data_IF_402331812772
#
_entry.id   IF_402331812772
#
_cell.length_a   1.000
_cell.length_b   1.000
_cell.length_c   1.000
_cell.angle_alpha   90.00
_cell.angle_beta   90.00
_cell.angle_gamma   90.00
#
_symmetry.space_group_name_H-M   'P 1'
#
loop_
_entity.id
_entity.type
_entity.pdbx_description
1 polymer ?
#
# COMPACT_ATOMS: atom_id res chain seq x y z
N UNK A 1 -19.59 -9.82 15.68
CA UNK A 1 -18.69 -9.82 14.88
C UNK A 1 -17.33 -10.48 14.58
N UNK A 2 -17.51 -11.33 15.86
CA UNK A 2 -15.78 -12.04 16.38
C UNK A 2 -15.69 -13.01 15.25
N UNK A 3 -17.11 -13.73 15.38
CA UNK A 3 -17.41 -15.50 14.97
C UNK A 3 -17.09 -15.20 13.13
N UNK A 4 -17.22 -14.64 12.44
CA UNK A 4 -17.64 -14.30 10.96
C UNK A 4 -16.49 -14.42 10.72
N UNK A 5 -15.16 -13.82 10.86
CA UNK A 5 -13.74 -13.75 10.03
C UNK A 5 -13.04 -14.71 10.48
N UNK A 6 -13.33 -16.10 11.51
CA UNK A 6 -12.59 -17.11 11.32
C UNK A 6 -13.37 -17.92 10.66
N UNK A 7 -13.93 -17.78 10.12
CA UNK A 7 -14.53 -19.24 9.10
C UNK A 7 -14.06 -18.21 7.65
N UNK A 8 -13.87 -16.97 7.45
CA UNK A 8 -13.28 -16.73 6.11
C UNK A 8 -11.36 -16.81 5.98
N UNK A 9 -10.67 -17.40 6.91
CA UNK A 9 -9.70 -17.88 6.81
C UNK A 9 -9.40 -19.41 6.89
N UNK A 10 -10.60 -20.25 7.31
CA UNK A 10 -10.98 -21.29 6.67
C UNK A 10 -10.79 -21.66 5.44
N UNK A 11 -11.87 -21.19 4.30
CA UNK A 11 -12.47 -21.18 3.34
C UNK A 11 -10.98 -20.92 1.88
N UNK A 12 -9.78 -20.38 2.78
CA UNK A 12 -9.11 -19.85 1.66
C UNK A 12 -8.01 -21.12 1.41
N UNK A 13 -8.06 -22.50 1.80
CA UNK A 13 -6.70 -23.45 1.98
C UNK A 13 -7.20 -24.23 1.18
N UNK A 14 -8.15 -24.43 -0.05
CA UNK A 14 -8.41 -25.68 -0.45
C UNK A 14 -8.65 -25.38 -1.90
N UNK A 15 -7.87 -25.90 -2.54
CA UNK A 15 -7.59 -25.94 -4.18
C UNK A 15 -6.88 -24.99 -5.29
N UNK A 16 -6.30 -24.88 -6.35
CA UNK A 16 -5.44 -25.97 -7.01
C UNK A 16 -4.20 -26.09 -7.16
N UNK A 17 -4.04 -27.46 -7.34
CA UNK A 17 -3.18 -28.33 -7.76
C UNK A 17 -2.93 -29.38 -9.11
N UNK A 18 -2.85 -29.08 -10.08
CA UNK A 18 -2.76 -29.89 -11.24
C UNK A 18 -1.69 -29.40 -12.37
N UNK A 19 -1.28 -30.76 -13.24
CA UNK A 19 -0.33 -30.85 -13.26
C UNK A 19 0.44 -30.38 -14.78
N UNK A 20 1.93 -30.69 -15.54
CA UNK A 20 2.52 -30.72 -16.52
C UNK A 20 2.96 -29.64 -17.21
N UNK A 21 4.24 -29.41 -17.24
CA UNK A 21 5.29 -30.55 -18.00
C UNK A 21 6.68 -29.93 -18.38
N UNK A 22 7.65 -30.87 -18.42
CA UNK A 22 9.19 -30.98 -18.76
C UNK A 22 9.66 -29.73 -20.23
N UNK A 23 10.67 -29.16 -19.84
CA UNK A 23 11.80 -29.25 -21.11
C UNK A 23 13.00 -28.95 -20.24
N UNK A 24 14.06 -29.61 -20.67
CA UNK A 24 15.25 -29.45 -20.04
C UNK A 24 16.41 -28.65 -21.21
N UNK A 25 17.28 -28.18 -20.42
CA UNK A 25 18.76 -28.17 -21.19
C UNK A 25 19.59 -27.99 -20.48
N UNK A 26 20.77 -27.91 -20.07
CA UNK A 26 21.67 -27.83 -19.49
C UNK A 26 22.94 -26.92 -19.78
N UNK A 27 23.52 -26.47 -18.96
CA UNK A 27 24.70 -25.60 -18.36
C UNK A 27 24.73 -24.43 -17.77
N UNK A 28 25.56 -23.94 -16.36
CA UNK A 28 26.77 -24.89 -15.85
C UNK A 28 26.64 -24.15 -14.69
N UNK A 29 26.80 -25.05 -13.24
CA UNK A 29 27.27 -24.91 -11.98
C UNK A 29 27.73 -23.42 -11.44
N UNK A 30 26.99 -22.92 -10.73
CA UNK A 30 27.58 -22.29 -9.80
C UNK A 30 26.82 -23.01 -8.27
N UNK A 31 27.49 -23.25 -6.90
CA UNK A 31 26.42 -24.19 -5.86
C UNK A 31 25.99 -23.36 -5.22
N UNK A 32 24.48 -23.30 -5.46
CA UNK A 32 23.63 -22.74 -4.41
C UNK A 32 22.93 -24.00 -4.04
N UNK A 33 22.90 -24.15 -2.91
CA UNK A 33 22.34 -25.37 -2.23
C UNK A 33 20.91 -24.28 -1.11
N UNK A 34 20.05 -25.07 -2.09
CA UNK A 34 18.54 -24.66 -1.72
C UNK A 34 18.08 -25.13 -0.81
N UNK A 35 17.81 -24.61 0.34
CA UNK A 35 17.16 -24.62 1.85
C UNK A 35 15.64 -24.21 1.41
N UNK A 36 14.58 -25.17 1.79
CA UNK A 36 13.44 -24.59 1.75
C UNK A 36 13.41 -23.56 2.69
N UNK A 37 12.93 -22.66 2.55
CA UNK A 37 12.40 -21.54 3.48
C UNK A 37 11.86 -21.67 3.98
N UNK A 38 11.44 -22.70 5.11
CA UNK A 38 10.41 -22.60 6.17
C UNK A 38 10.23 -21.44 6.70
N UNK A 39 8.93 -20.93 6.39
CA UNK A 39 7.96 -19.32 6.96
C UNK A 39 8.58 -19.67 8.44
N UNK A 40 9.40 -18.89 9.06
CA UNK A 40 9.84 -18.73 10.33
C UNK A 40 8.98 -17.42 11.23
N UNK A 41 8.29 -18.22 12.08
CA UNK A 41 7.71 -17.75 13.54
C UNK A 41 7.72 -16.10 13.41
N UNK A 42 6.17 -15.46 13.62
CA UNK A 42 5.59 -14.68 14.51
C UNK A 42 5.92 -15.27 16.04
N UNK A 43 6.30 -14.42 16.59
CA UNK A 43 6.41 -14.38 18.01
C UNK A 43 5.21 -13.55 18.92
N UNK A 44 4.12 -14.22 19.02
CA UNK A 44 3.10 -12.74 20.27
C UNK A 44 3.49 -13.67 21.60
N UNK A 45 4.56 -12.32 22.22
CA UNK A 45 5.35 -12.35 23.65
C UNK A 45 3.94 -12.42 24.40
N UNK A 46 3.13 -13.61 25.04
CA UNK A 46 2.75 -13.52 26.11
C UNK A 46 3.83 -14.33 27.18
N UNK A 47 3.87 -13.79 28.20
CA UNK A 47 4.05 -14.53 29.46
C UNK A 47 3.24 -14.87 30.30
N UNK A 48 2.60 -15.93 30.35
CA UNK A 48 1.44 -15.86 31.40
C UNK A 48 2.19 -17.90 31.44
N UNK A 49 2.15 -17.74 32.87
CA UNK A 49 2.55 -19.66 33.25
C UNK A 49 1.35 -20.54 32.63
N UNK A 50 2.03 -21.62 32.30
CA UNK A 50 1.05 -22.53 32.23
C UNK A 50 1.92 -23.82 33.02
N UNK A 51 1.90 -24.62 34.26
CA UNK A 51 2.55 -25.18 34.57
C UNK A 51 2.64 -26.61 33.69
N UNK A 52 3.56 -27.42 33.25
CA UNK A 52 2.86 -28.71 33.00
C UNK A 52 3.60 -29.78 33.43
N UNK A 53 2.56 -30.02 34.66
CA UNK A 53 3.00 -31.40 35.69
C UNK A 53 1.64 -31.91 36.13
N UNK A 54 1.00 -32.71 35.49
CA UNK A 54 0.49 -33.69 35.80
C UNK A 54 0.18 -35.15 35.19
N UNK A 55 1.27 -35.88 34.93
CA UNK A 55 0.90 -37.12 34.22
C UNK A 55 1.29 -37.96 35.59
N UNK A 56 -0.18 -38.86 34.94
CA UNK A 56 0.23 -40.53 35.42
C UNK A 56 -1.37 -41.23 35.15
N UNK A 57 -0.93 -42.17 33.75
CA UNK A 57 -1.52 -43.40 34.01
C UNK A 57 -2.85 -43.99 34.79
N UNK A 58 -3.33 -44.59 33.99
CA UNK A 58 -4.59 -45.83 34.40
C UNK A 58 -4.74 -46.34 33.11
N UNK A 59 -4.98 -47.77 32.65
CA UNK A 59 -5.34 -48.67 31.85
C UNK A 59 -7.16 -48.75 31.69
N UNK A 60 -7.09 -48.87 30.40
CA UNK A 60 -8.03 -49.49 29.43
C UNK A 60 -9.21 -49.51 29.52
N UNK A 61 -10.28 -49.52 28.57
CA UNK A 61 -11.71 -49.24 28.81
C UNK A 61 -12.05 -48.81 26.82
N UNK A 62 -12.67 -50.15 26.37
CA UNK A 62 -13.38 -49.88 24.80
C UNK A 62 -14.36 -49.15 24.71
N UNK A 63 -14.89 -48.55 23.46
CA UNK A 63 -16.37 -48.43 23.25
C UNK A 63 -16.62 -46.66 23.09
N UNK A 64 -16.49 -46.70 21.55
CA UNK A 64 -17.72 -45.64 20.76
C UNK A 64 -18.11 -44.31 20.82
N UNK A 65 -17.66 -43.56 19.90
CA UNK A 65 -18.75 -42.37 19.56
C UNK A 65 -19.41 -41.18 20.46
N UNK A 66 -18.55 -40.62 21.04
CA UNK A 66 -18.71 -39.49 21.14
C UNK A 66 -18.05 -38.44 20.26
N UNK A 67 -19.12 -37.23 19.91
CA UNK A 67 -18.68 -35.96 19.51
C UNK A 67 -17.81 -35.69 20.14
N UNK A 68 -16.59 -35.06 19.65
CA UNK A 68 -15.49 -34.22 20.15
C UNK A 68 -15.99 -33.00 20.05
N UNK A 69 -16.55 -32.61 21.18
CA UNK A 69 -17.22 -30.72 21.44
C UNK A 69 -15.56 -30.32 21.69
N UNK A 70 -14.65 -30.13 21.64
CA UNK A 70 -13.79 -29.72 21.16
C UNK A 70 -13.94 -28.33 22.78
N UNK A 71 -13.78 -28.58 23.73
CA UNK A 71 -13.74 -27.44 24.84
C UNK A 71 -12.87 -26.13 24.36
N UNK A 72 -13.79 -25.07 23.48
CA UNK A 72 -13.06 -24.16 23.73
C UNK A 72 -13.27 -23.57 25.08
N UNK A 73 -12.14 -23.83 25.98
CA UNK A 73 -11.85 -23.27 27.56
C UNK A 73 -11.98 -21.96 26.74
N UNK A 74 -12.82 -20.83 27.38
CA UNK A 74 -12.50 -19.52 27.01
C UNK A 74 -10.80 -18.67 27.17
N UNK A 75 -10.55 -18.72 26.06
CA UNK A 75 -9.31 -18.17 26.22
C UNK A 75 -9.36 -16.09 26.45
N UNK A 76 -8.74 -15.98 27.96
CA UNK A 76 -9.09 -15.15 28.89
C UNK A 76 -8.34 -14.31 27.52
N UNK A 77 -8.93 -12.98 27.24
CA UNK A 77 -8.62 -12.04 26.84
C UNK A 77 -7.23 -11.33 27.34
N UNK A 78 -6.54 -10.61 26.97
CA UNK A 78 -5.40 -10.40 27.63
C UNK A 78 -5.81 -8.83 28.24
N UNK A 79 -6.80 -8.29 27.84
CA UNK A 79 -7.64 -7.15 28.98
C UNK A 79 -7.98 -8.13 30.09
N UNK A 80 -8.59 -9.70 30.16
CA UNK A 80 -8.77 -10.16 31.45
C UNK A 80 -7.57 -10.70 32.37
N UNK A 81 -6.65 -10.18 31.50
CA UNK A 81 -5.36 -10.57 32.35
C UNK A 81 -4.73 -9.50 32.84
N UNK A 82 -5.07 -7.84 32.86
CA UNK A 82 -4.53 -6.90 33.03
C UNK A 82 -3.14 -6.54 32.55
N UNK A 83 -3.10 -7.38 31.04
CA UNK A 83 -1.82 -6.61 30.69
C UNK A 83 -1.93 -4.95 29.77
N UNK A 84 -0.85 -4.96 30.56
CA UNK A 84 -0.71 -3.04 30.62
C UNK A 84 0.05 -2.93 29.02
N UNK A 85 0.78 -3.34 28.36
CA UNK A 85 2.35 -3.63 27.83
C UNK A 85 1.84 -4.29 26.87
N UNK A 86 2.09 -4.36 25.52
CA UNK A 86 2.15 -5.44 24.69
C UNK A 86 3.53 -4.88 23.41
N UNK A 87 4.47 -6.05 23.31
CA UNK A 87 5.60 -5.24 22.18
C UNK A 87 5.44 -6.51 21.31
N UNK A 88 5.27 -6.63 20.05
CA UNK A 88 5.46 -6.82 18.71
C UNK A 88 6.81 -6.13 18.00
N UNK A 89 7.59 -7.81 17.89
CA UNK A 89 8.45 -7.14 16.72
C UNK A 89 8.51 -8.06 15.80
N UNK A 90 8.53 -7.19 14.59
CA UNK A 90 8.69 -7.19 12.95
C UNK A 90 9.78 -6.50 12.19
N UNK A 91 9.62 -7.71 11.22
CA UNK A 91 10.35 -7.62 10.28
C UNK A 91 9.81 -7.46 8.66
N UNK A 92 8.61 -7.05 8.82
CA UNK A 92 7.44 -7.29 7.61
C UNK A 92 6.33 -6.24 8.52
N UNK A 93 5.35 -5.84 7.28
CA UNK A 93 4.14 -5.05 7.51
C UNK A 93 3.30 -5.98 8.28
N UNK A 94 2.93 -7.27 8.42
CA UNK A 94 2.29 -7.92 9.38
C UNK A 94 2.27 -7.39 10.75
N UNK A 95 2.73 -7.14 11.52
CA UNK A 95 2.45 -6.06 12.83
C UNK A 95 1.08 -5.20 12.61
N UNK A 96 1.07 -4.48 11.58
CA UNK A 96 0.13 -3.80 11.42
C UNK A 96 -1.72 -4.10 12.06
N UNK A 97 -1.48 -5.55 11.71
CA UNK A 97 -2.68 -6.32 11.42
C UNK A 97 -3.14 -6.70 13.51
N UNK A 98 -1.75 -6.93 13.95
CA UNK A 98 -1.63 -7.60 15.83
C UNK A 98 -1.70 -6.02 16.03
N UNK A 99 -0.89 -4.62 15.94
CA UNK A 99 -0.96 -3.50 16.37
C UNK A 99 -2.28 -2.69 16.65
N UNK A 100 -2.95 -2.98 15.22
CA UNK A 100 -4.18 -1.97 15.39
C UNK A 100 -5.54 -2.89 16.39
N UNK A 101 -5.28 -4.19 16.29
CA UNK A 101 -6.48 -4.88 16.87
C UNK A 101 -6.15 -4.37 18.26
N UNK A 102 -4.83 -5.08 19.18
CA UNK A 102 -4.41 -4.54 20.78
C UNK A 102 -4.51 -3.68 20.57
N UNK A 103 -4.60 -2.09 19.85
CA UNK A 103 -4.44 -0.83 20.31
C UNK A 103 -6.21 -0.83 20.24
N UNK A 104 -6.98 -0.94 19.44
CA UNK A 104 -8.39 -0.90 19.19
C UNK A 104 -9.10 -1.70 20.93
N UNK A 105 -8.16 -1.98 21.44
CA UNK A 105 -8.83 -2.79 22.25
C UNK A 105 -7.60 -2.18 23.74
N UNK A 106 -7.63 -0.86 23.48
CA UNK A 106 -7.20 -0.43 24.80
C UNK A 106 -5.77 -0.81 25.28
N UNK A 107 -4.89 -1.63 24.17
CA UNK A 107 -3.76 -1.63 25.30
C UNK A 107 -2.73 -0.69 24.88
N UNK A 108 -1.45 -0.33 25.81
CA UNK A 108 -0.33 0.22 25.24
C UNK A 108 0.35 -0.77 24.58
N UNK A 109 0.34 -0.50 23.31
CA UNK A 109 1.38 -1.42 21.71
C UNK A 109 2.75 -0.66 21.63
N UNK A 110 3.57 -1.13 21.99
CA UNK A 110 4.84 -0.86 21.19
C UNK A 110 5.22 -1.72 20.23
N UNK A 111 5.63 -1.56 18.96
CA UNK A 111 6.35 -1.94 17.63
C UNK A 111 7.89 -1.84 17.83
N UNK A 112 8.87 -2.83 18.12
CA UNK A 112 10.08 -2.78 17.86
C UNK A 112 10.46 -3.40 16.63
N UNK A 113 11.68 -2.83 16.02
CA UNK A 113 12.40 -3.15 15.21
C UNK A 113 13.35 -4.81 15.40
N UNK A 114 12.76 -5.90 14.61
CA UNK A 114 13.57 -7.07 14.80
C UNK A 114 15.19 -7.14 14.25
N UNK A 115 15.94 -6.14 14.17
CA UNK A 115 17.07 -5.83 13.73
C UNK A 115 17.56 -5.09 14.95
N UNK A 116 16.77 -4.45 15.99
CA UNK A 116 17.48 -4.13 17.12
C UNK A 116 17.70 -5.18 18.07
N UNK A 117 16.38 -6.01 17.84
CA UNK A 117 15.80 -6.78 19.25
C UNK A 117 17.33 -8.02 18.55
N UNK A 118 17.60 -8.22 17.80
CA UNK A 118 18.55 -9.40 17.02
C UNK A 118 19.78 -8.84 17.97
N UNK A 119 20.43 -8.37 18.20
CA UNK A 119 21.44 -7.64 18.35
C UNK A 119 21.54 -8.14 19.96
N UNK A 120 20.46 -8.40 20.95
CA UNK A 120 20.76 -8.24 22.42
C UNK A 120 20.76 -9.76 22.39
N UNK A 121 22.34 -9.40 23.57
CA UNK A 121 22.49 -10.68 24.12
C UNK A 121 21.32 -11.81 24.64
N UNK A 122 21.55 -13.39 24.52
CA UNK A 122 21.08 -14.32 25.44
C UNK A 122 19.48 -14.38 24.59
N UNK A 123 18.95 -14.36 23.18
CA UNK A 123 18.24 -14.23 22.53
C UNK A 123 17.86 -15.55 22.16
N UNK A 124 16.53 -16.66 22.87
CA UNK A 124 16.77 -17.68 22.55
C UNK A 124 15.96 -18.07 21.14
N UNK A 125 16.55 -19.38 21.07
CA UNK A 125 16.27 -20.33 19.56
C UNK A 125 14.43 -20.26 19.51
N UNK A 126 13.61 -20.53 20.25
CA UNK A 126 12.62 -20.85 20.13
C UNK A 126 11.19 -19.97 20.16
N UNK A 127 10.94 -19.65 19.28
CA UNK A 127 9.37 -18.39 19.41
C UNK A 127 8.81 -18.32 20.65
N UNK A 128 8.65 -19.26 21.65
CA UNK A 128 7.55 -19.46 22.64
C UNK A 128 8.80 -19.00 23.75
N UNK A 129 9.96 -19.10 23.85
CA UNK A 129 11.65 -18.61 24.54
C UNK A 129 11.12 -16.97 24.32
N UNK A 130 11.47 -16.84 23.02
CA UNK A 130 11.73 -15.54 22.46
C UNK A 130 10.11 -14.30 22.95
N UNK A 131 9.26 -14.82 22.58
CA UNK A 131 7.91 -14.12 23.39
C UNK A 131 8.14 -13.73 25.09
N UNK A 132 8.82 -14.72 25.98
CA UNK A 132 9.03 -14.34 26.91
C UNK A 132 10.35 -13.34 27.31
N UNK A 133 11.11 -13.58 26.64
CA UNK A 133 12.47 -12.89 26.27
C UNK A 133 12.03 -11.32 25.41
N UNK A 134 11.67 -11.26 24.92
CA UNK A 134 10.92 -10.01 24.21
C UNK A 134 10.18 -9.22 25.81
N UNK A 135 9.73 -10.25 26.49
CA UNK A 135 8.27 -9.25 27.75
C UNK A 135 9.12 -8.48 28.81
N UNK A 136 10.43 -9.77 29.41
CA UNK A 136 11.47 -9.13 30.02
C UNK A 136 12.31 -8.03 29.34
N UNK A 137 12.25 -7.68 28.41
CA UNK A 137 13.21 -6.67 27.71
C UNK A 137 12.21 -5.11 27.90
N UNK A 138 11.24 -5.66 27.66
CA UNK A 138 10.04 -4.51 27.57
C UNK A 138 9.35 -4.08 29.27
N UNK A 139 9.73 -4.89 29.58
CA UNK A 139 9.45 -4.65 31.30
C UNK A 139 10.60 -4.04 32.10
N UNK A 140 12.08 -3.90 31.30
CA UNK A 140 12.98 -3.32 31.60
C UNK A 140 13.23 -2.27 30.99
N UNK A 141 12.49 -1.53 29.81
CA UNK A 141 12.28 -0.41 29.16
C UNK A 141 13.53 -0.36 28.43
N UNK A 142 14.41 -1.58 28.03
CA UNK A 142 15.35 -1.80 26.81
C UNK A 142 15.29 -2.32 25.53
N UNK A 143 14.20 -1.97 25.33
CA UNK A 143 13.55 -1.21 23.69
C UNK A 143 13.33 -0.31 23.20
N UNK A 144 13.38 0.07 22.03
CA UNK A 144 13.38 1.22 21.26
C UNK A 144 12.49 1.59 20.58
N UNK A 145 11.05 1.69 20.55
CA UNK A 145 9.58 1.40 19.68
C UNK A 145 9.75 2.17 18.45
N UNK A 146 9.61 1.56 17.90
CA UNK A 146 9.47 2.15 16.75
C UNK A 146 8.34 3.33 16.20
N UNK A 147 8.62 4.26 15.62
CA UNK A 147 6.89 5.45 15.69
C UNK A 147 6.12 4.49 14.82
N UNK A 148 5.21 4.26 15.24
CA UNK A 148 3.97 4.15 14.48
C UNK A 148 2.44 5.47 14.44
N UNK A 149 2.58 5.88 13.55
CA UNK A 149 1.58 7.31 13.60
C UNK A 149 0.23 7.08 13.81
N UNK A 150 -0.74 7.83 15.11
CA UNK A 150 -1.90 7.88 15.25
C UNK A 150 -2.77 7.54 14.35
N UNK A 151 -3.76 6.91 14.22
CA UNK A 151 -4.81 6.32 13.43
C UNK A 151 -5.50 7.48 12.01
N UNK A 152 -6.24 8.76 12.32
CA UNK A 152 -6.31 9.89 11.32
C UNK A 152 -4.94 9.89 11.10
N UNK A 153 -3.53 9.88 11.13
CA UNK A 153 -2.89 10.17 10.04
C UNK A 153 -2.70 9.32 9.42
N UNK A 154 -2.29 7.65 9.95
CA UNK A 154 -2.41 6.76 9.11
C UNK A 154 -3.72 6.35 8.11
N UNK A 155 -4.84 6.66 8.01
CA UNK A 155 -6.06 6.81 7.42
C UNK A 155 -5.67 7.84 6.33
N UNK A 156 -4.88 8.95 6.29
CA UNK A 156 -4.15 9.64 5.40
C UNK A 156 -3.75 9.25 4.79
N UNK A 157 -2.13 8.31 4.81
CA UNK A 157 -1.08 7.94 4.43
C UNK A 157 -1.65 6.58 3.90
N UNK A 158 -2.90 6.19 3.77
CA UNK A 158 -2.93 5.50 3.25
C UNK A 158 -4.18 5.76 1.76
N UNK A 159 -5.01 6.66 1.46
CA UNK A 159 -5.06 7.46 0.53
C UNK A 159 -3.86 7.87 -0.12
N UNK A 160 -3.21 8.74 0.89
CA UNK A 160 -2.10 9.38 -0.61
C UNK A 160 -0.79 8.43 -1.38
N UNK A 161 -0.99 7.28 -0.33
CA UNK A 161 -0.28 6.20 -1.12
C UNK A 161 -0.83 5.52 -2.10
N UNK A 162 -2.36 5.27 -1.74
CA UNK A 162 -2.98 4.87 -3.00
C UNK A 162 -3.06 5.49 -4.30
N UNK A 163 -3.28 7.09 -3.83
CA UNK A 163 -3.21 7.95 -4.90
C UNK A 163 -2.10 7.95 -5.74
N UNK A 164 -1.15 8.00 -5.38
CA UNK A 164 0.29 7.36 -5.74
C UNK A 164 0.50 6.42 -6.69
N UNK A 165 0.15 5.47 -6.37
CA UNK A 165 0.01 4.14 -7.16
C UNK A 165 -0.72 4.16 -7.76
N UNK A 166 -1.97 4.36 -8.13
CA UNK A 166 -3.16 5.03 -9.15
C UNK A 166 -2.52 5.50 -10.28
N UNK A 167 -1.86 6.39 -9.71
CA UNK A 167 -1.32 8.09 -10.92
C UNK A 167 0.35 7.32 -11.57
N UNK A 168 0.46 6.68 -10.99
CA UNK A 168 1.99 5.34 -11.48
C UNK A 168 1.40 4.28 -12.35
N UNK A 169 -0.10 3.87 -12.05
CA UNK A 169 -0.58 3.26 -13.01
C UNK A 169 -1.00 3.39 -14.20
N UNK A 170 -2.14 4.57 -14.06
CA UNK A 170 -2.30 5.62 -15.30
C UNK A 170 -1.27 5.95 -16.13
N UNK A 171 0.11 6.52 -15.62
CA UNK A 171 1.18 6.80 -16.38
C UNK A 171 1.78 5.33 -16.98
N UNK A 172 1.67 4.30 -16.76
CA UNK A 172 2.19 2.69 -17.37
C UNK A 172 1.43 2.62 -18.79
N UNK A 173 0.17 3.44 -18.84
CA UNK A 173 -0.65 3.14 -19.99
C UNK A 173 -0.19 3.75 -21.16
N UNK A 174 0.13 4.93 -20.61
CA UNK A 174 0.46 6.10 -22.04
C UNK A 174 1.66 5.27 -22.78
N UNK A 175 2.49 4.40 -22.26
CA UNK A 175 3.89 3.50 -22.80
C UNK A 175 3.04 2.81 -23.84
N UNK A 176 2.44 1.95 -23.80
CA UNK A 176 1.58 1.16 -24.73
C UNK A 176 1.15 1.36 -25.85
N UNK A 177 0.22 3.19 -25.19
CA UNK A 177 -0.78 3.82 -26.85
C UNK A 177 0.66 4.81 -27.39
N UNK A 178 1.08 5.13 -26.80
CA UNK A 178 2.67 5.82 -27.30
C UNK A 178 3.39 4.88 -28.27
N UNK A 179 3.75 3.46 -28.00
CA UNK A 179 3.68 2.41 -29.02
C UNK A 179 3.29 1.82 -29.86
N UNK A 180 1.87 1.97 -29.40
CA UNK A 180 0.75 1.55 -30.41
C UNK A 180 0.54 2.62 -31.59
N UNK A 181 0.58 3.85 -31.79
CA UNK A 181 0.45 4.71 -32.42
C UNK A 181 2.12 4.55 -33.11
N UNK A 182 3.53 4.67 -32.85
CA UNK A 182 4.38 4.58 -33.10
C UNK A 182 4.60 3.46 -34.23
N UNK A 183 3.86 1.80 -33.73
CA UNK A 183 3.76 0.89 -34.97
C UNK A 183 2.67 1.29 -35.89
N UNK A 184 2.28 1.91 -36.09
CA UNK A 184 1.32 2.63 -36.97
C UNK A 184 2.10 3.86 -37.86
N UNK A 185 2.68 3.91 -37.23
CA UNK A 185 3.87 5.40 -38.04
C UNK A 185 3.66 6.64 -38.07
N UNK A 186 2.46 6.72 -36.51
CA UNK A 186 2.56 8.20 -36.28
C UNK A 186 3.55 8.50 -34.97
N UNK A 187 4.34 9.19 -35.19
CA UNK A 187 4.97 9.87 -33.99
C UNK A 187 4.41 11.12 -33.52
N UNK A 188 3.90 11.23 -32.95
CA UNK A 188 3.03 12.92 -32.61
C UNK A 188 3.58 13.35 -31.10
N UNK A 189 4.77 12.08 -30.43
CA UNK A 189 5.35 12.63 -29.29
C UNK A 189 6.58 13.37 -29.76
N UNK A 190 7.19 13.29 -30.71
CA UNK A 190 8.01 13.86 -31.28
C UNK A 190 7.97 15.25 -31.96
N UNK A 191 6.65 15.50 -31.58
CA UNK A 191 6.39 17.27 -31.97
C UNK A 191 5.27 17.62 -30.36
N UNK A 192 4.55 17.02 -29.80
CA UNK A 192 3.68 17.37 -28.62
C UNK A 192 4.59 17.07 -27.59
N UNK A 193 5.05 17.74 -26.64
CA UNK A 193 5.44 17.67 -25.13
C UNK A 193 5.37 15.94 -24.46
N UNK A 194 4.05 15.78 -24.70
CA UNK A 194 3.41 15.09 -23.56
C UNK A 194 2.04 14.38 -24.52
N UNK A 195 1.57 12.91 -24.36
CA UNK A 195 0.29 12.42 -24.90
C UNK A 195 -0.77 12.76 -24.04
N UNK A 196 -0.50 13.02 -22.90
CA UNK A 196 -1.88 13.90 -21.60
C UNK A 196 -1.88 14.99 -22.06
N UNK A 197 -2.32 15.68 -23.43
CA UNK A 197 -3.03 17.00 -23.81
C UNK A 197 -3.88 16.84 -24.45
N UNK A 198 -5.09 17.99 -24.01
CA UNK A 198 -6.34 17.97 -24.47
C UNK A 198 -6.00 17.65 -26.37
N UNK A 199 -5.03 18.32 -27.20
CA UNK A 199 -4.46 18.01 -28.57
C UNK A 199 -4.24 16.99 -28.79
N UNK A 200 -3.45 16.38 -28.27
CA UNK A 200 -3.06 14.77 -28.92
C UNK A 200 -4.52 14.07 -27.93
N UNK A 201 -4.62 14.18 -27.23
CA UNK A 201 -6.20 13.66 -26.71
C UNK A 201 -7.50 13.81 -27.88
N UNK A 202 -7.69 14.45 -28.75
CA UNK A 202 -8.64 14.97 -29.74
C UNK A 202 -8.38 14.34 -31.02
N UNK A 203 -6.81 14.33 -31.22
CA UNK A 203 -6.13 13.76 -32.65
C UNK A 203 -6.47 12.49 -32.70
N UNK A 204 -5.92 11.84 -31.04
CA UNK A 204 -5.85 10.16 -31.06
C UNK A 204 -7.93 9.66 -31.11
N UNK A 205 -8.87 10.57 -30.56
CA UNK A 205 -9.89 9.80 -30.62
C UNK A 205 -10.36 10.65 -32.43
N UNK A 206 -9.92 11.13 -32.83
CA UNK A 206 -10.15 11.39 -33.95
C UNK A 206 -9.76 10.22 -35.06
N UNK A 207 -8.29 9.34 -34.78
CA UNK A 207 -7.83 8.59 -35.10
C UNK A 207 -8.89 7.11 -34.83
N UNK A 208 -9.23 7.44 -34.05
CA UNK A 208 -10.55 6.04 -33.73
C UNK A 208 -11.78 6.22 -34.01
N UNK A 209 -11.68 7.48 -33.82
CA UNK A 209 -13.24 7.54 -35.09
C UNK A 209 -13.21 7.55 -36.47
N UNK A 210 -12.17 6.69 -36.88
CA UNK A 210 -11.61 6.46 -38.74
C UNK A 210 -11.29 7.57 -39.11
N UNK A 211 -10.83 8.86 -38.54
CA UNK A 211 -10.23 10.06 -39.31
C UNK A 211 -9.09 9.15 -39.91
N UNK A 212 -8.57 9.70 -40.77
CA UNK A 212 -7.39 9.65 -41.37
C UNK A 212 -6.40 10.30 -42.16
N UNK A 213 -7.06 11.52 -42.45
CA UNK A 213 -6.45 12.45 -43.19
C UNK A 213 -5.78 13.36 -42.14
N UNK A 214 -3.83 13.56 -42.79
CA UNK A 214 -3.49 13.89 -41.51
C UNK A 214 -3.62 15.81 -41.51
N UNK A 215 -3.59 16.28 -42.62
CA UNK A 215 -4.43 17.65 -42.23
C UNK A 215 -5.16 17.97 -41.20
N UNK A 216 -6.72 17.16 -41.54
CA UNK A 216 -8.00 17.65 -40.65
C UNK A 216 -7.16 17.44 -39.22
N UNK A 217 -6.70 15.98 -38.82
CA UNK A 217 -6.03 15.41 -37.21
C UNK A 217 -5.24 16.39 -36.84
N UNK A 218 -4.41 17.31 -37.30
CA UNK A 218 -3.35 18.17 -37.45
C UNK A 218 -4.07 19.97 -36.85
N UNK A 219 -5.52 19.90 -37.57
CA UNK A 219 -6.31 21.12 -37.34
C UNK A 219 -6.72 20.99 -35.54
N UNK A 220 -6.62 19.79 -34.65
CA UNK A 220 -7.34 19.69 -33.92
C UNK A 220 -6.44 19.95 -33.03
N UNK A 221 -5.28 20.37 -33.02
CA UNK A 221 -3.98 21.23 -32.20
C UNK A 221 -4.78 22.76 -31.45
N UNK A 222 -4.90 22.42 -30.63
CA UNK A 222 -5.13 23.50 -29.38
C UNK A 222 -3.80 24.23 -28.94
N UNK A 223 -4.57 25.91 -28.82
CA UNK A 223 -3.08 26.66 -28.55
C UNK A 223 -2.01 26.80 -29.25
N UNK A 224 -1.39 28.11 -29.01
CA UNK A 224 -0.74 28.60 -30.25
C UNK A 224 0.41 27.89 -30.35
N UNK A 225 1.21 27.44 -29.25
CA UNK A 225 2.31 26.25 -29.49
C UNK A 225 2.51 25.33 -30.41
N UNK A 226 1.20 24.64 -30.46
CA UNK A 226 0.76 23.33 -31.21
C UNK A 226 0.34 23.68 -32.68
N UNK A 227 -0.23 24.74 -32.89
CA UNK A 227 -0.89 25.36 -33.77
C UNK A 227 0.45 25.87 -35.01
N UNK A 228 1.21 26.47 -34.12
CA UNK A 228 2.43 26.80 -34.87
C UNK A 228 3.49 25.72 -35.45
N UNK A 229 2.92 24.56 -34.93
CA UNK A 229 3.77 23.02 -35.30
C UNK A 229 3.05 22.02 -35.95
N UNK A 230 1.93 22.66 -36.44
CA UNK A 230 0.97 22.22 -37.73
C UNK A 230 1.80 21.46 -38.74
N UNK A 231 2.57 22.05 -39.62
CA UNK A 231 3.69 21.45 -40.55
C UNK A 231 4.59 20.09 -40.09
N UNK A 232 4.75 20.29 -39.06
CA UNK A 232 5.05 19.33 -38.06
C UNK A 232 4.19 18.02 -37.66
N UNK A 233 3.13 18.32 -37.10
CA UNK A 233 1.70 17.51 -36.77
C UNK A 233 1.59 16.82 -38.16
N UNK A 234 1.37 17.35 -39.55
CA UNK A 234 1.04 16.81 -40.49
C UNK A 234 2.23 15.58 -40.76
N UNK A 235 3.22 15.54 -41.16
CA UNK A 235 4.34 14.72 -40.84
C UNK A 235 4.06 13.72 -39.80
N UNK A 236 4.00 13.70 -38.59
CA UNK A 236 3.31 13.19 -37.84
C UNK A 236 3.02 12.16 -37.38
N UNK A 237 1.43 12.63 -38.35
CA UNK A 237 0.43 12.25 -38.36
C UNK A 237 0.48 11.05 -39.22
N UNK A 238 1.17 11.41 -40.28
CA UNK A 238 1.37 10.87 -41.66
C UNK A 238 1.60 9.47 -41.46
N UNK A 239 1.05 8.05 -41.31
CA UNK A 239 0.77 6.59 -41.40
C UNK A 239 -0.07 5.73 -41.47
N UNK A 240 -0.17 4.52 -40.81
CA UNK A 240 -1.24 3.30 -41.14
C UNK A 240 -1.52 3.39 -40.03
N UNK A 241 -2.56 3.72 -40.01
CA UNK A 241 -3.45 3.17 -38.42
C UNK A 241 -4.55 2.92 -39.23
N UNK A 242 -4.98 1.84 -38.89
CA UNK A 242 -6.19 0.88 -39.23
C UNK A 242 -7.36 0.85 -38.23
N UNK A 243 -8.12 0.18 -38.61
CA UNK A 243 -9.13 0.19 -37.08
C UNK A 243 -9.14 -0.93 -36.33
N UNK A 244 -8.21 -1.67 -36.53
CA UNK A 244 -7.33 -3.05 -35.20
C UNK A 244 -6.94 -1.81 -34.44
N UNK A 245 -5.99 -1.02 -34.82
CA UNK A 245 -4.90 0.17 -34.45
C UNK A 245 -6.28 1.19 -33.54
N UNK A 246 -7.31 1.26 -33.73
CA UNK A 246 -8.37 2.10 -33.29
C UNK A 246 -8.83 1.18 -31.98
N UNK A 247 -8.78 0.09 -32.33
CA UNK A 247 -9.85 -0.82 -31.29
C UNK A 247 -8.86 -0.95 -30.00
N UNK A 248 -7.52 -1.10 -30.25
CA UNK A 248 -5.94 -1.40 -28.97
C UNK A 248 -6.34 0.10 -28.52
N UNK A 249 -6.07 1.07 -29.34
CA UNK A 249 -6.16 2.55 -28.71
C UNK A 249 -7.03 2.89 -27.78
N UNK A 250 -8.46 2.84 -27.73
CA UNK A 250 -9.96 2.97 -27.47
C UNK A 250 -9.43 2.08 -26.09
N UNK A 251 -9.19 0.68 -25.78
CA UNK A 251 -9.12 0.01 -24.68
C UNK A 251 -7.96 0.93 -23.75
N UNK A 252 -7.06 1.03 -24.51
CA UNK A 252 -5.99 1.96 -24.06
C UNK A 252 -6.21 2.99 -22.96
N UNK A 253 -6.90 4.05 -23.66
CA UNK A 253 -7.57 5.58 -23.77
C UNK A 253 -8.39 5.22 -22.35
N UNK A 254 -9.35 3.75 -22.25
CA UNK A 254 -10.33 3.94 -21.22
C UNK A 254 -9.79 3.06 -19.62
N UNK A 255 -8.35 2.60 -20.26
CA UNK A 255 -7.80 2.61 -18.78
C UNK A 255 -7.38 3.53 -18.44
N UNK A 256 -6.99 4.54 -19.15
CA UNK A 256 -6.30 5.55 -18.35
C UNK A 256 -7.03 6.72 -17.97
N UNK A 257 -8.65 6.64 -18.86
CA UNK A 257 -9.76 7.48 -18.12
C UNK A 257 -10.56 6.57 -16.73
N UNK A 258 -10.32 5.57 -16.19
CA UNK A 258 -10.55 4.91 -15.42
C UNK A 258 -10.04 4.90 -14.33
N UNK A 259 -8.45 5.19 -14.57
CA UNK A 259 -7.66 5.18 -13.34
C UNK A 259 -7.43 6.95 -13.15
N UNK A 260 -7.88 7.91 -14.05
CA UNK A 260 -7.99 9.34 -13.60
C UNK A 260 -9.57 9.66 -12.93
N UNK A 261 -10.30 8.83 -13.10
CA UNK A 261 -11.72 8.86 -12.74
C UNK A 261 -11.21 8.40 -10.67
N UNK A 262 -10.73 6.93 -10.95
CA UNK A 262 -9.99 6.45 -9.44
C UNK A 262 -9.25 7.32 -9.01
N UNK A 263 -8.54 8.11 -8.93
CA UNK A 263 -7.38 9.31 -8.56
C UNK A 263 -8.54 10.17 -7.76
N UNK A 264 -9.44 10.94 -8.68
CA UNK A 264 -10.38 11.59 -8.00
C UNK A 264 -10.66 11.18 -6.12
N UNK A 265 -11.15 10.31 -6.05
CA UNK A 265 -11.87 9.71 -5.28
C UNK A 265 -10.82 9.91 -3.94
N UNK A 266 -10.07 9.15 -4.12
CA UNK A 266 -8.70 9.59 -2.75
C UNK A 266 -8.55 11.36 -2.77
N UNK A 267 -8.37 11.54 -4.01
CA UNK A 267 -7.85 13.10 -3.87
C UNK A 267 -8.75 14.04 -3.03
N UNK A 268 -10.15 14.21 -2.90
CA UNK A 268 -11.25 14.63 -2.38
C UNK A 268 -11.03 14.11 -1.05
N UNK A 269 -10.95 12.66 -0.46
CA UNK A 269 -10.69 12.15 0.54
C UNK A 269 -9.57 13.14 1.17
N UNK A 270 -8.37 13.00 0.46
CA UNK A 270 -7.01 13.90 1.58
C UNK A 270 -7.12 15.43 1.63
N UNK A 271 -8.12 15.82 0.74
CA UNK A 271 -8.85 17.32 1.06
C UNK A 271 -9.32 17.70 2.55
N UNK A 272 -10.50 16.27 1.92
CA UNK A 272 -11.48 16.26 3.66
C UNK A 272 -10.53 16.12 4.55
N UNK A 273 -9.54 15.13 4.72
CA UNK A 273 -8.82 15.14 6.06
C UNK A 273 -8.06 15.68 6.43
N UNK A 274 -7.31 16.75 5.26
CA UNK A 274 -6.79 17.88 5.69
C UNK A 274 -7.39 18.70 6.41
N UNK A 275 -8.78 18.91 5.70
CA UNK A 275 -9.24 20.64 6.17
C UNK A 275 -9.65 19.83 7.45
N UNK A 276 -10.28 18.34 8.13
CA UNK A 276 -10.31 18.33 9.18
C UNK A 276 -9.15 18.44 10.34
N UNK A 277 -7.92 18.13 10.09
CA UNK A 277 -6.95 18.14 10.62
C UNK A 277 -6.40 19.90 10.99
N UNK A 278 -6.56 20.82 9.95
CA UNK A 278 -7.00 22.60 10.12
C UNK A 278 -7.12 22.86 11.18
N UNK A 279 -8.94 21.94 11.05
CA UNK A 279 -10.16 22.65 11.89
C UNK A 279 -9.52 21.89 13.35
N UNK A 280 -8.85 21.01 13.59
CA UNK A 280 -9.15 20.22 15.29
C UNK A 280 -7.79 21.30 15.94
N UNK A 281 -6.71 21.30 14.36
CA UNK A 281 -5.25 22.49 14.93
C UNK A 281 -5.56 23.90 15.17
N UNK A 282 -6.85 24.47 15.44
CA UNK A 282 -6.95 25.36 15.94
C UNK A 282 -7.83 25.86 17.25
N UNK A 283 -7.38 25.19 17.92
CA UNK A 283 -6.71 25.68 19.00
C UNK A 283 -5.47 25.90 19.52
N UNK A 284 -4.80 26.84 18.98
CA UNK A 284 -4.29 28.20 19.79
C UNK A 284 -4.63 29.44 19.59
N UNK A 285 -5.28 29.83 20.54
CA UNK A 285 -5.79 31.38 20.94
C UNK A 285 -4.84 32.64 20.32
N UNK A 286 -5.18 32.77 19.37
CA UNK A 286 -4.55 34.50 18.71
C UNK A 286 -5.61 34.21 18.20
N UNK A 287 -6.42 35.35 17.91
CA UNK A 287 -7.58 35.74 17.18
C UNK A 287 -7.58 36.39 16.06
N UNK A 288 -6.45 36.29 15.18
CA UNK A 288 -5.97 36.45 13.98
C UNK A 288 -5.93 35.34 12.95
N UNK A 289 -6.22 33.78 13.30
CA UNK A 289 -5.87 33.10 12.96
C UNK A 289 -6.86 32.58 11.51
N UNK A 290 -8.23 32.78 11.72
CA UNK A 290 -9.50 32.40 11.23
C UNK A 290 -9.29 32.58 9.71
N UNK A 291 -8.52 33.30 8.73
CA UNK A 291 -8.36 33.99 7.57
C UNK A 291 -7.29 33.79 6.90
N UNK A 292 -6.52 33.18 7.70
CA UNK A 292 -4.79 32.26 6.65
C UNK A 292 -5.15 31.11 6.22
N UNK A 293 -4.38 31.56 4.88
CA UNK A 293 -4.03 30.31 4.05
C UNK A 293 -3.69 28.79 4.78
N UNK A 294 -4.22 27.46 4.06
CA UNK A 294 -4.13 26.09 4.66
C UNK A 294 -2.56 26.12 4.76
N UNK A 295 -2.23 25.18 5.62
CA UNK A 295 -0.42 25.00 5.48
C UNK A 295 -0.22 24.34 4.44
N UNK A 296 -1.12 23.36 3.65
CA UNK A 296 -0.94 22.79 2.61
C UNK A 296 -0.71 24.22 1.49
N UNK A 297 -1.34 25.09 1.41
CA UNK A 297 -1.77 26.12 0.31
C UNK A 297 -0.29 26.97 0.82
N UNK A 298 0.19 26.94 1.52
CA UNK A 298 1.37 27.97 2.20
C UNK A 298 2.41 27.55 1.58
N UNK A 299 2.94 25.91 1.66
CA UNK A 299 3.68 25.08 1.38
C UNK A 299 3.77 25.24 -0.16
N UNK A 300 2.12 24.82 -0.81
CA UNK A 300 2.07 24.85 -2.42
C UNK A 300 2.88 26.56 -2.66
N UNK A 301 3.08 26.91 -2.11
CA UNK A 301 3.59 28.74 -2.84
C UNK A 301 5.44 28.69 -2.81
N UNK A 302 5.68 27.78 -2.51
CA UNK A 302 7.17 27.77 -2.58
C UNK A 302 7.23 27.07 -3.83
N UNK A 303 7.91 27.67 -4.61
CA UNK A 303 8.30 27.09 -6.07
C UNK A 303 9.15 26.20 -6.16
N UNK A 304 8.60 25.13 -6.98
CA UNK A 304 8.49 23.32 -7.06
C UNK A 304 8.43 22.36 -5.92
N UNK A 305 7.48 23.43 -4.72
CA UNK A 305 5.91 22.41 -4.22
C UNK A 305 5.05 22.87 -4.65
N UNK A 306 4.23 21.69 -5.31
CA UNK A 306 2.60 21.54 -5.91
C UNK A 306 2.07 21.29 -4.68
N UNK A 307 0.50 21.35 -4.99
CA UNK A 307 -0.35 20.76 -4.02
C UNK A 307 -0.09 19.78 -3.18
N UNK A 308 0.05 18.91 -4.47
CA UNK A 308 0.24 17.08 -3.95
C UNK A 308 1.79 17.22 -3.32
N UNK A 309 2.97 17.33 -3.64
CA UNK A 309 4.39 17.92 -2.89
C UNK A 309 3.67 18.22 -1.51
N UNK A 310 3.06 19.59 -1.46
CA UNK A 310 2.66 20.13 0.04
C UNK A 310 2.31 19.16 1.12
N UNK A 311 1.38 18.39 0.50
CA UNK A 311 0.26 17.15 1.02
C UNK A 311 1.38 16.32 1.21
N UNK A 312 2.17 15.50 0.33
CA UNK A 312 3.20 14.18 0.99
C UNK A 312 3.56 15.25 1.84
N UNK A 313 4.81 16.34 2.00
CA UNK A 313 5.60 16.66 2.95
C UNK A 313 4.80 16.90 4.40
N UNK A 314 3.83 16.90 4.17
CA UNK A 314 2.83 17.51 5.39
C UNK A 314 2.53 15.73 6.50
N UNK A 315 2.06 15.17 5.47
CA UNK A 315 1.78 13.85 5.51
C UNK A 315 3.25 13.43 6.45
N UNK A 316 4.14 13.53 5.70
CA UNK A 316 5.65 13.27 6.47
C UNK A 316 5.96 13.86 7.68
N UNK A 317 5.55 15.55 7.64
CA UNK A 317 5.92 16.12 8.34
C UNK A 317 4.96 16.09 10.24
N UNK A 318 3.27 15.73 10.21
CA UNK A 318 2.53 15.44 10.91
C UNK A 318 2.80 14.19 11.64
N UNK A 319 3.89 12.69 10.49
CA UNK A 319 4.22 12.31 11.23
C UNK A 319 5.54 12.51 11.93
N UNK A 320 6.28 13.41 12.28
CA UNK A 320 7.68 13.87 13.15
C UNK A 320 7.03 14.61 13.73
N UNK A 321 6.13 15.93 14.15
CA UNK A 321 5.81 16.94 14.50
C UNK A 321 6.34 16.78 16.43
N UNK A 322 5.30 15.33 16.17
CA UNK A 322 4.53 14.42 17.49
C UNK A 322 6.21 14.12 18.03
N UNK A 323 7.21 14.39 17.61
CA UNK A 323 8.46 13.63 18.15
C UNK A 323 9.03 14.50 19.08
N UNK A 324 8.57 15.85 19.06
CA UNK A 324 9.03 16.86 19.93
C UNK A 324 8.36 17.19 21.28
N UNK A 325 7.18 16.67 21.35
CA UNK A 325 6.13 17.18 22.51
C UNK A 325 6.00 15.94 23.44
N UNK A 326 7.09 15.01 23.42
CA UNK A 326 6.75 13.55 24.44
C UNK A 326 7.97 13.57 25.04
N UNK A 327 9.07 14.45 25.27
CA UNK A 327 10.12 14.16 26.51
C UNK A 327 9.78 14.80 27.87
#
# INVERSE_FOLDING_TARGET
MWTRWEDKCSESETDTRTDAGRNSRRRSRAGDRAGVCHRRGQGVGQGVRADPAAASTGQQGVGRGGHHRCGHRPRRTAVELEIEKVTVESTSDCWRIWYYLLEAAGLDVQLVNARDVKNVPGRPKTDKLDSVWLAKLTEKGLLRPSFVPPAPIRRLRDYTRLRVDLTRERTRYWQPLEKLLENALIKVSTVASTLDTLSARDMIEALIAGKRDPRRLADLARGRRMKTKRPALIKALHGRFDDHHGELARMLLDQIDTLSGQIGTPTTHIDHLLAQADADGGVVTDETAATGPSTVERLAEIPGIGRAGAQSILDASMSSRRRKWSL
#
